data_IF_779152745189
#
_entry.id   IF_779152745189
#
_cell.length_a   1.000
_cell.length_b   1.000
_cell.length_c   1.000
_cell.angle_alpha   90.00
_cell.angle_beta   90.00
_cell.angle_gamma   90.00
#
_symmetry.space_group_name_H-M   'P 1'
#
loop_
_entity.id
_entity.type
_entity.pdbx_description
1 polymer ?
#
# COMPACT_ATOMS: atom_id res chain seq x y z
N UNK A 1 -18.58 -11.92 19.99
CA UNK A 1 -18.37 -11.43 19.60
C UNK A 1 -17.30 -10.15 20.51
N UNK A 2 -15.96 -10.66 21.00
CA UNK A 2 -15.28 -10.15 21.86
C UNK A 2 -14.94 -9.03 20.61
N UNK A 3 -14.91 -7.70 21.20
CA UNK A 3 -14.77 -6.29 20.82
C UNK A 3 -12.97 -6.62 20.73
N UNK A 4 -11.99 -6.45 19.41
CA UNK A 4 -10.61 -6.66 19.80
C UNK A 4 -10.18 -5.28 21.07
N UNK A 5 -9.51 -5.63 21.80
CA UNK A 5 -8.85 -4.73 22.76
C UNK A 5 -8.15 -3.38 22.29
N UNK A 6 -8.69 -2.32 22.38
CA UNK A 6 -7.82 -0.83 22.49
C UNK A 6 -6.28 -1.57 22.62
N UNK A 7 -5.12 -2.32 23.15
CA UNK A 7 -4.27 -2.53 23.04
C UNK A 7 -3.58 -3.11 21.91
N UNK A 8 -4.71 -3.99 20.98
CA UNK A 8 -3.88 -4.94 19.82
C UNK A 8 -4.71 -3.90 18.91
N UNK A 9 -5.12 -2.87 18.82
CA UNK A 9 -5.63 -2.15 17.99
C UNK A 9 -5.05 -0.30 18.39
N UNK A 10 -4.43 -0.10 18.22
CA UNK A 10 -4.00 1.58 18.33
C UNK A 10 -5.24 2.36 17.69
N UNK A 11 -4.87 3.55 17.58
CA UNK A 11 -6.07 4.74 17.24
C UNK A 11 -5.41 4.91 15.71
N UNK A 12 -6.00 5.35 14.28
CA UNK A 12 -5.33 5.45 13.66
C UNK A 12 -4.94 7.06 13.15
N UNK A 13 -3.24 6.89 13.92
CA UNK A 13 -2.91 8.57 14.15
C UNK A 13 -1.59 8.09 13.25
N UNK A 14 -0.67 9.52 13.40
CA UNK A 14 0.07 9.57 12.37
C UNK A 14 1.28 8.97 12.98
N UNK A 15 1.41 9.04 14.48
CA UNK A 15 2.58 8.23 15.64
C UNK A 15 2.04 7.16 15.69
N UNK A 16 1.31 6.31 15.60
CA UNK A 16 0.96 4.73 15.00
C UNK A 16 1.49 4.39 13.93
N UNK A 17 0.73 5.10 12.87
CA UNK A 17 1.35 4.54 11.20
C UNK A 17 3.39 4.78 11.52
N UNK A 18 3.67 5.36 12.11
CA UNK A 18 5.47 5.81 11.99
C UNK A 18 5.81 4.46 13.26
N UNK A 19 5.24 4.09 14.32
CA UNK A 19 5.36 2.89 15.03
C UNK A 19 5.35 1.95 14.48
N UNK A 20 4.51 1.32 13.61
CA UNK A 20 4.39 0.08 13.21
C UNK A 20 5.55 0.39 11.56
N UNK A 21 5.60 1.55 10.94
CA UNK A 21 6.86 1.35 10.18
C UNK A 21 8.14 1.08 10.54
N UNK A 22 8.21 1.25 12.10
CA UNK A 22 9.49 1.19 12.08
C UNK A 22 9.70 -0.29 12.93
N UNK A 23 8.58 -1.11 13.27
CA UNK A 23 8.52 -2.59 13.30
C UNK A 23 8.73 -3.30 12.79
N UNK A 24 8.14 -2.98 11.00
CA UNK A 24 8.28 -3.97 10.03
C UNK A 24 9.06 -3.55 8.76
N UNK A 25 10.05 -2.14 9.50
CA UNK A 25 10.90 -2.23 8.66
C UNK A 25 12.19 -2.46 7.95
N UNK A 26 12.86 -3.96 8.99
CA UNK A 26 13.83 -4.85 8.38
C UNK A 26 12.82 -5.55 7.54
N UNK A 27 11.66 -5.97 7.56
CA UNK A 27 11.29 -6.77 6.71
C UNK A 27 10.44 -6.08 5.40
N UNK A 28 10.21 -5.26 5.27
CA UNK A 28 10.03 -4.19 4.31
C UNK A 28 10.75 -3.68 3.51
N UNK A 29 10.37 -4.12 2.15
CA UNK A 29 11.22 -2.88 1.10
C UNK A 29 11.11 -1.45 1.32
N UNK A 30 11.90 -0.61 0.56
CA UNK A 30 11.34 0.80 0.23
C UNK A 30 11.12 0.79 -1.25
N UNK A 31 9.71 0.79 -1.73
CA UNK A 31 9.97 0.97 -3.01
C UNK A 31 9.42 2.00 -3.66
N UNK A 32 10.34 2.30 -5.03
CA UNK A 32 10.41 3.73 -5.36
C UNK A 32 9.00 4.03 -5.87
N UNK A 33 9.48 5.54 -5.86
CA UNK A 33 8.36 6.02 -6.66
C UNK A 33 8.97 6.24 -8.09
N UNK A 34 8.21 6.20 -9.22
CA UNK A 34 8.35 6.62 -10.67
C UNK A 34 7.61 7.45 -11.13
N UNK A 35 7.68 7.71 -11.79
CA UNK A 35 6.83 8.93 -12.84
C UNK A 35 7.23 8.55 -14.29
N UNK A 36 6.09 8.67 -14.77
CA UNK A 36 6.21 8.76 -16.12
C UNK A 36 5.70 10.30 -16.57
N UNK A 37 7.01 10.75 -17.81
CA UNK A 37 6.45 11.76 -18.62
C UNK A 37 5.52 11.68 -19.53
N UNK A 38 5.28 10.48 -20.51
CA UNK A 38 4.15 10.17 -21.48
C UNK A 38 2.45 10.25 -20.69
N UNK A 39 2.56 9.90 -19.20
CA UNK A 39 1.56 9.96 -18.79
C UNK A 39 1.35 11.21 -18.25
N UNK A 40 2.61 11.72 -17.88
CA UNK A 40 2.02 13.53 -17.34
C UNK A 40 1.58 14.28 -18.21
N UNK A 41 2.12 14.08 -19.54
CA UNK A 41 2.15 14.56 -20.11
C UNK A 41 0.70 14.22 -21.27
N UNK A 42 0.11 13.27 -21.04
CA UNK A 42 -1.62 13.31 -21.61
C UNK A 42 -2.11 13.47 -20.49
N UNK A 43 -2.60 13.78 -19.29
CA UNK A 43 -2.73 14.19 -18.40
C UNK A 43 -3.04 15.44 -18.24
N UNK A 44 -1.91 16.44 -18.85
CA UNK A 44 -1.60 17.55 -19.00
C UNK A 44 -2.16 18.32 -20.18
N UNK A 45 -2.93 17.23 -21.26
CA UNK A 45 -2.96 17.73 -22.60
C UNK A 45 -4.59 18.66 -22.39
N UNK A 46 -4.63 19.55 -22.87
CA UNK A 46 -5.84 20.39 -22.95
C UNK A 46 -7.27 19.61 -23.74
N UNK A 47 -8.35 19.83 -23.05
CA UNK A 47 -9.39 19.02 -23.75
C UNK A 47 -9.69 19.92 -25.10
N UNK A 48 -10.61 19.41 -25.63
CA UNK A 48 -10.91 20.01 -27.46
C UNK A 48 -11.89 20.99 -26.85
N UNK A 49 -12.28 21.99 -27.63
CA UNK A 49 -13.61 22.76 -27.64
C UNK A 49 -15.00 22.24 -27.51
N UNK A 50 -14.55 20.86 -28.33
CA UNK A 50 -15.69 20.17 -28.85
C UNK A 50 -16.32 19.53 -27.69
N UNK A 51 -15.17 18.90 -26.88
CA UNK A 51 -15.29 18.17 -25.66
C UNK A 51 -16.07 18.58 -24.38
N UNK A 52 -16.37 20.21 -24.34
CA UNK A 52 -16.83 20.72 -23.56
C UNK A 52 -18.61 21.37 -24.06
N UNK A 53 -19.08 21.00 -25.66
CA UNK A 53 -20.09 21.11 -25.81
C UNK A 53 -21.23 19.87 -24.83
N UNK A 54 -22.21 20.67 -24.26
CA UNK A 54 -23.27 20.02 -23.25
C UNK A 54 -22.83 20.45 -22.00
N UNK A 55 -21.55 20.77 -21.79
CA UNK A 55 -21.08 20.75 -20.52
C UNK A 55 -21.46 22.58 -20.09
N UNK A 56 -21.47 22.68 -18.37
CA UNK A 56 -21.27 24.05 -18.29
C UNK A 56 -20.33 24.95 -18.28
N UNK A 57 -19.13 24.46 -19.01
CA UNK A 57 -18.22 25.23 -19.71
C UNK A 57 -18.23 25.34 -21.01
N UNK A 58 -19.31 25.06 -22.04
CA UNK A 58 -19.63 25.10 -23.17
C UNK A 58 -19.01 26.95 -23.87
N UNK A 59 -17.93 26.83 -24.86
CA UNK A 59 -18.03 28.49 -25.63
C UNK A 59 -17.10 28.77 -24.88
N UNK A 60 -16.19 28.39 -23.59
CA UNK A 60 -15.08 28.78 -22.65
C UNK A 60 -13.79 27.87 -23.53
N UNK A 61 -12.68 28.96 -23.13
CA UNK A 61 -11.30 28.16 -23.56
C UNK A 61 -10.84 27.31 -22.89
N UNK A 62 -11.00 25.86 -23.08
CA UNK A 62 -10.30 24.66 -22.58
C UNK A 62 -9.02 25.35 -22.06
N UNK A 63 -9.05 24.65 -20.06
CA UNK A 63 -8.39 24.50 -19.32
C UNK A 63 -6.59 24.10 -20.02
N UNK A 64 -5.81 24.27 -19.66
CA UNK A 64 -4.51 24.17 -19.90
C UNK A 64 -3.78 23.49 -18.51
N UNK A 65 -4.18 22.15 -17.76
CA UNK A 65 -3.69 21.88 -16.41
C UNK A 65 -2.38 21.23 -16.73
N UNK A 66 -1.17 21.56 -15.90
CA UNK A 66 -0.24 21.27 -15.86
C UNK A 66 0.29 19.92 -14.82
N UNK A 67 -0.11 18.60 -14.83
CA UNK A 67 0.04 17.31 -13.99
C UNK A 67 0.94 16.38 -14.05
N UNK A 68 1.03 16.46 -13.09
CA UNK A 68 2.72 15.31 -12.77
C UNK A 68 2.02 14.55 -12.35
N UNK A 69 2.19 12.77 -12.65
CA UNK A 69 2.22 11.91 -12.15
C UNK A 69 3.04 11.31 -11.51
N UNK A 70 3.07 10.70 -10.38
CA UNK A 70 3.60 9.46 -9.09
C UNK A 70 3.15 8.35 -8.48
N UNK A 71 3.88 7.63 -9.15
CA UNK A 71 3.29 5.89 -8.94
C UNK A 71 4.42 5.65 -7.87
N UNK A 72 3.43 5.03 -6.60
CA UNK A 72 4.37 4.19 -5.68
C UNK A 72 4.27 3.12 -6.11
N UNK A 73 4.92 2.36 -6.37
CA UNK A 73 5.20 0.85 -6.54
C UNK A 73 5.48 0.13 -5.74
N UNK A 74 4.20 -0.58 -5.53
CA UNK A 74 3.75 -1.31 -4.33
C UNK A 74 3.89 -2.74 -4.81
N UNK A 75 3.88 -3.23 -5.82
CA UNK A 75 4.14 -4.07 -7.02
C UNK A 75 5.83 -4.74 -6.52
N UNK A 76 6.81 -4.21 -6.22
CA UNK A 76 7.77 -4.19 -6.09
C UNK A 76 8.06 -4.65 -4.84
N UNK A 77 7.22 -4.42 -3.77
CA UNK A 77 6.85 -5.01 -2.72
C UNK A 77 7.69 -6.72 -2.12
N UNK A 78 8.33 -7.46 -1.61
CA UNK A 78 8.99 -8.92 -1.21
C UNK A 78 7.47 -9.84 -1.56
N UNK A 79 6.24 -9.33 -2.49
CA UNK A 79 5.16 -10.53 -2.28
C UNK A 79 4.30 -10.15 -3.53
N UNK A 80 4.96 -8.80 -4.04
CA UNK A 80 4.17 -8.10 -5.65
C UNK A 80 3.19 -7.36 -5.20
N UNK A 81 3.07 -7.13 -3.45
CA UNK A 81 1.31 -6.25 -3.06
C UNK A 81 1.94 -5.20 -1.15
N UNK A 82 1.14 -4.60 -1.33
CA UNK A 82 1.26 -3.80 -0.23
C UNK A 82 0.85 -4.32 1.05
N UNK A 83 -0.07 -5.47 1.05
CA UNK A 83 -0.68 -6.03 1.85
C UNK A 83 0.22 -6.68 2.96
N UNK A 84 2.00 -7.18 2.23
CA UNK A 84 2.52 -7.82 3.12
C UNK A 84 3.09 -6.67 4.56
N UNK A 85 2.97 -5.79 4.13
CA UNK A 85 3.05 -4.23 4.93
C UNK A 85 2.20 -4.72 6.81
N UNK A 86 0.81 -4.78 6.72
CA UNK A 86 -0.18 -5.03 7.50
C UNK A 86 0.80 -6.55 7.73
N UNK A 87 0.93 -7.69 7.57
CA UNK A 87 1.00 -9.06 7.12
C UNK A 87 2.03 -9.11 8.54
N UNK A 88 3.32 -8.36 8.57
CA UNK A 88 4.32 -7.99 9.20
C UNK A 88 4.29 -7.38 9.78
N UNK A 89 3.38 -6.18 9.87
CA UNK A 89 2.73 -5.49 11.63
C UNK A 89 2.22 -6.13 12.14
N UNK A 90 0.91 -7.55 11.93
CA UNK A 90 0.40 -8.23 12.48
C UNK A 90 1.13 -9.31 13.12
N UNK A 91 1.95 -9.79 12.65
CA UNK A 91 2.74 -10.69 13.10
C UNK A 91 4.06 -10.65 14.23
N UNK A 92 4.59 -9.24 14.18
CA UNK A 92 5.09 -8.30 15.14
C UNK A 92 4.79 -7.97 15.82
N UNK A 93 3.40 -8.32 16.30
CA UNK A 93 2.78 -8.34 17.50
C UNK A 93 2.02 -9.62 18.56
N UNK A 94 2.64 -10.73 17.86
CA UNK A 94 1.88 -11.75 18.53
C UNK A 94 3.27 -12.74 19.04
N UNK A 95 3.05 -12.98 20.33
CA UNK A 95 4.13 -13.66 21.18
C UNK A 95 4.77 -15.16 20.51
N UNK A 96 5.57 -15.14 20.94
CA UNK A 96 6.46 -16.65 20.20
C UNK A 96 5.56 -17.95 20.43
N UNK A 97 4.59 -18.18 21.55
CA UNK A 97 3.59 -19.42 21.16
C UNK A 97 2.55 -18.59 20.63
N UNK A 98 2.16 -17.82 20.10
CA UNK A 98 0.63 -17.76 18.70
C UNK A 98 1.37 -17.58 17.77
N UNK A 99 2.92 -17.33 17.17
CA UNK A 99 3.51 -17.43 15.86
C UNK A 99 4.05 -19.26 15.76
N UNK A 100 4.02 -19.88 16.76
CA UNK A 100 4.52 -21.33 17.07
C UNK A 100 3.40 -22.21 16.61
N UNK A 101 2.24 -21.55 16.39
CA UNK A 101 0.85 -22.42 16.11
C UNK A 101 0.61 -22.07 14.74
N UNK A 102 1.55 -21.39 14.15
CA UNK A 102 1.35 -20.77 12.69
C UNK A 102 0.01 -19.95 12.78
N UNK A 103 -0.20 -18.88 11.43
CA UNK A 103 -1.16 -17.78 11.40
C UNK A 103 -1.41 -18.44 9.78
N UNK A 104 -2.71 -18.58 10.10
CA UNK A 104 -3.74 -18.22 8.64
C UNK A 104 -4.54 -17.51 8.99
N UNK A 105 -4.32 -16.44 7.14
CA UNK A 105 -5.42 -16.19 7.23
C UNK A 105 -6.19 -16.40 5.45
N UNK A 106 -7.90 -16.07 5.83
CA UNK A 106 -7.92 -16.08 4.71
C UNK A 106 -8.10 -14.59 4.02
N UNK A 107 -8.26 -14.39 2.42
CA UNK A 107 -8.00 -13.41 1.94
C UNK A 107 -8.73 -13.45 0.08
N UNK A 108 -9.27 -13.12 -0.13
CA UNK A 108 -10.15 -13.48 -1.92
C UNK A 108 -8.86 -12.89 -3.06
N UNK A 109 -7.67 -12.83 -2.59
CA UNK A 109 -6.29 -12.81 -3.23
C UNK A 109 -5.37 -13.69 -2.80
N UNK A 110 -4.51 -14.18 -3.91
CA UNK A 110 -3.59 -15.34 -3.35
C UNK A 110 -3.57 -15.45 -2.02
N UNK A 111 -3.72 -17.11 -1.23
CA UNK A 111 -3.14 -17.22 0.04
C UNK A 111 -1.79 -17.36 0.27
N UNK A 112 -1.42 -16.59 1.39
CA UNK A 112 0.09 -16.21 1.81
C UNK A 112 -0.02 -16.78 2.74
N UNK A 113 0.84 -18.16 2.73
CA UNK A 113 1.31 -18.90 4.23
C UNK A 113 2.47 -17.98 4.07
N UNK A 114 2.61 -16.68 5.13
CA UNK A 114 3.63 -16.26 5.89
C UNK A 114 4.62 -17.30 7.14
N UNK A 115 5.44 -17.79 6.71
CA UNK A 115 6.16 -18.75 7.36
C UNK A 115 7.75 -17.89 8.19
N UNK A 116 7.35 -17.83 9.91
CA UNK A 116 8.62 -17.22 10.60
C UNK A 116 10.23 -17.52 9.70
N UNK A 117 10.10 -16.38 9.14
CA UNK A 117 12.05 -17.06 8.86
C UNK A 117 12.32 -17.40 9.79
N UNK A 118 13.22 -18.50 10.76
CA UNK A 118 13.74 -18.66 11.71
C UNK A 118 14.19 -20.38 12.09
N UNK A 119 14.96 -20.44 11.21
CA UNK A 119 15.81 -21.76 11.28
C UNK A 119 17.19 -22.18 9.78
N UNK A 120 17.81 -21.93 10.05
CA UNK A 120 19.04 -22.64 9.21
C UNK A 120 18.75 -23.70 9.26
N UNK A 121 18.85 -25.02 8.59
CA UNK A 121 19.35 -26.07 8.72
C UNK A 121 20.83 -26.54 8.95
N UNK A 122 20.91 -26.85 10.34
CA UNK A 122 22.09 -27.13 10.66
C UNK A 122 22.55 -28.85 10.37
N UNK A 123 23.26 -29.19 9.15
CA UNK A 123 24.10 -30.39 8.92
C UNK A 123 24.99 -30.49 9.58
#
# INVERSE_FOLDING_TARGET
MPMASTEKCPPLTRASVCSALELIRPHIHRTPVLTSTTLSDLASTPQTPEALLGTAYEGQTPARPKIRLFFKCENYQRIGAFKIRGAFHALARLSDEELSKGVVTHSSGTPQVLRPSGRAPTH
#
